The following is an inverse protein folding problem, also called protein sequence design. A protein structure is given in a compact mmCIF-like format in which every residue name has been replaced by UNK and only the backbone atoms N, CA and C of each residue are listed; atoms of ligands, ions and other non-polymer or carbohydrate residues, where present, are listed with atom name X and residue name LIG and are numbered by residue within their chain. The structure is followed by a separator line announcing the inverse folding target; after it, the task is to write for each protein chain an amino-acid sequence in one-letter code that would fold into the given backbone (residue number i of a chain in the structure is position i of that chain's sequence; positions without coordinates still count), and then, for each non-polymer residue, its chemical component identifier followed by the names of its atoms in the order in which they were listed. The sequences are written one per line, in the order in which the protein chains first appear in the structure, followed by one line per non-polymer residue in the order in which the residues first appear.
data_IF_885522431856
#
_entry.id   IF_885522431856
#
_cell.length_a   1.000
_cell.length_b   1.000
_cell.length_c   1.000
_cell.angle_alpha   90.00
_cell.angle_beta   90.00
_cell.angle_gamma   90.00
#
_symmetry.space_group_name_H-M   'P 1'
#
loop_
_entity.id
_entity.type
_entity.pdbx_description
1 polymer ?
#
# COMPACT_ATOMS: atom_id res chain seq x y z
N UNK A 1 -12.94 -5.52 22.62
CA UNK A 1 -12.42 -4.62 22.00
C UNK A 1 -11.99 -3.81 22.82
N UNK A 2 -10.49 -3.57 23.14
CA UNK A 2 -9.81 -2.51 24.12
C UNK A 2 -10.27 -1.03 23.45
N UNK A 3 -10.43 -0.50 25.01
CA UNK A 3 -11.18 1.09 25.19
C UNK A 3 -10.03 1.85 24.36
N UNK A 4 -9.20 1.56 23.67
CA UNK A 4 -8.29 2.33 22.87
C UNK A 4 -7.98 1.37 21.88
N UNK A 5 -7.90 2.35 20.66
CA UNK A 5 -7.79 1.50 19.90
C UNK A 5 -7.20 1.67 18.42
N UNK A 6 -5.87 1.58 17.69
CA UNK A 6 -5.27 2.44 16.67
C UNK A 6 -5.31 1.98 15.53
N UNK A 7 -5.38 2.60 14.37
CA UNK A 7 -5.37 1.90 13.01
C UNK A 7 -4.38 2.85 12.68
N UNK A 8 -3.22 2.30 11.95
CA UNK A 8 -2.47 2.70 11.14
C UNK A 8 -2.43 2.19 9.79
N UNK A 9 -3.02 3.25 8.82
CA UNK A 9 -3.49 2.99 7.34
C UNK A 9 -2.40 3.55 6.50
N UNK A 10 -1.83 3.01 5.28
CA UNK A 10 -1.14 3.33 4.32
C UNK A 10 -1.68 3.02 2.40
N UNK A 11 -1.64 3.88 2.27
CA UNK A 11 -2.47 3.73 0.60
C UNK A 11 -0.58 4.16 -0.27
N UNK A 12 -0.61 3.79 -1.04
CA UNK A 12 0.48 3.87 -2.31
C UNK A 12 -0.45 4.22 -3.55
N UNK A 13 0.18 4.92 -3.89
CA UNK A 13 -0.22 5.65 -5.85
C UNK A 13 1.18 5.40 -6.61
N UNK A 14 1.45 4.84 -7.20
CA UNK A 14 2.42 4.84 -8.30
C UNK A 14 2.09 4.70 -9.71
N UNK A 15 2.78 5.51 -10.24
CA UNK A 15 2.52 5.44 -12.23
C UNK A 15 4.06 5.38 -12.42
N UNK A 16 4.63 4.01 -13.33
CA UNK A 16 5.83 4.10 -14.45
C UNK A 16 5.35 3.88 -15.39
N UNK A 17 6.00 3.93 -16.54
CA UNK A 17 6.06 3.78 -17.37
C UNK A 17 6.49 2.32 -17.96
N UNK A 18 5.77 1.67 -19.07
CA UNK A 18 6.23 0.24 -19.76
C UNK A 18 7.98 0.08 -20.25
N UNK A 19 8.80 1.24 -20.30
CA UNK A 19 10.05 0.94 -20.14
C UNK A 19 11.03 0.51 -18.59
N UNK A 20 10.39 0.65 -17.62
CA UNK A 20 10.08 0.30 -16.34
C UNK A 20 10.71 1.47 -15.37
N UNK A 21 11.01 3.18 -16.16
CA UNK A 21 11.09 3.70 -15.21
C UNK A 21 9.97 4.86 -14.30
N UNK A 22 10.48 4.72 -13.17
CA UNK A 22 9.72 5.50 -12.10
C UNK A 22 8.77 6.69 -12.53
N UNK A 23 7.66 7.40 -12.92
CA UNK A 23 7.27 8.52 -12.64
C UNK A 23 6.94 9.34 -11.55
N UNK A 24 6.55 8.79 -10.61
CA UNK A 24 5.35 9.16 -9.11
C UNK A 24 4.98 8.03 -8.61
N UNK A 25 6.12 8.10 -7.57
CA UNK A 25 5.10 6.90 -6.30
C UNK A 25 5.38 8.09 -4.79
N UNK A 26 4.34 7.63 -4.27
CA UNK A 26 3.82 8.00 -2.99
C UNK A 26 2.99 7.29 -2.38
N UNK A 27 3.14 7.41 -0.86
CA UNK A 27 2.33 6.55 0.07
C UNK A 27 2.23 7.90 1.03
N UNK A 28 0.62 7.89 1.09
CA UNK A 28 0.09 8.46 2.15
C UNK A 28 -0.68 7.40 3.40
N UNK A 29 0.47 8.21 4.49
CA UNK A 29 -0.59 7.57 5.56
C UNK A 29 -0.93 8.00 6.85
N UNK A 30 -1.96 7.55 7.49
CA UNK A 30 -2.39 8.00 9.02
C UNK A 30 -2.49 7.07 10.15
N UNK A 31 -2.42 7.81 11.33
CA UNK A 31 -3.04 7.22 12.71
C UNK A 31 -4.13 7.92 13.15
N UNK A 32 -5.18 6.79 13.16
CA UNK A 32 -6.24 7.13 13.71
C UNK A 32 -6.51 6.59 14.96
N UNK A 33 -6.82 7.06 15.75
CA UNK A 33 -7.17 6.93 17.55
C UNK A 33 -8.61 6.97 17.34
N UNK A 34 -9.21 5.88 18.40
CA UNK A 34 -10.42 5.33 18.69
C UNK A 34 -10.29 5.02 19.83
N UNK A 35 -11.09 5.68 20.95
CA UNK A 35 -11.78 5.70 22.58
C UNK A 35 -12.75 4.98 22.53
N UNK A 36 -13.36 4.07 23.09
CA UNK A 36 -14.50 3.83 23.59
C UNK A 36 -15.05 4.12 24.61
N UNK A 37 -14.03 4.19 25.85
CA UNK A 37 -14.40 4.74 27.39
C UNK A 37 -13.85 6.11 27.21
N UNK A 38 -14.57 6.57 28.02
CA UNK A 38 -14.29 8.26 28.36
C UNK A 38 -13.31 8.66 29.11
N UNK A 39 -12.72 7.44 30.14
CA UNK A 39 -11.83 7.56 30.85
C UNK A 39 -10.52 7.53 30.50
N UNK A 40 -10.37 6.84 29.55
CA UNK A 40 -9.31 5.90 28.25
C UNK A 40 -8.86 7.22 27.71
N UNK A 41 -9.58 8.14 27.59
CA UNK A 41 -8.92 9.44 26.78
C UNK A 41 -7.88 10.12 27.13
N UNK A 42 -7.10 9.65 28.31
CA UNK A 42 -5.56 10.81 28.49
C UNK A 42 -5.03 10.28 28.47
N UNK A 43 -4.24 9.82 27.09
CA UNK A 43 -2.64 8.97 27.08
C UNK A 43 -2.49 9.66 25.77
N UNK A 44 -1.17 9.42 26.09
CA UNK A 44 0.11 9.38 25.17
C UNK A 44 0.43 8.18 24.23
N UNK A 45 0.63 8.37 22.66
CA UNK A 45 0.81 7.18 21.78
C UNK A 45 2.43 7.29 21.75
N UNK A 46 3.29 6.50 22.12
CA UNK A 46 4.58 6.25 21.66
C UNK A 46 4.58 5.91 20.15
N UNK A 47 5.47 6.33 19.68
CA UNK A 47 5.51 6.35 18.14
C UNK A 47 6.93 6.52 17.66
N UNK A 48 7.68 5.25 16.98
CA UNK A 48 8.83 5.08 16.65
C UNK A 48 8.97 5.64 15.15
N UNK A 49 9.95 6.10 14.79
CA UNK A 49 10.17 6.46 12.96
C UNK A 49 11.41 5.67 12.33
N UNK A 50 11.57 4.93 12.11
CA UNK A 50 12.83 4.35 12.24
C UNK A 50 13.34 4.62 10.75
N UNK A 51 12.58 5.13 9.97
CA UNK A 51 12.72 5.78 8.17
C UNK A 51 14.02 6.73 8.43
N UNK A 52 14.60 6.80 7.70
CA UNK A 52 15.72 7.51 7.16
C UNK A 52 15.46 8.33 5.80
N UNK A 53 14.31 7.91 5.01
CA UNK A 53 14.17 9.23 4.02
C UNK A 53 13.00 9.97 4.45
N UNK A 54 13.13 10.81 3.28
CA UNK A 54 12.24 12.52 3.70
C UNK A 54 11.20 12.38 3.75
N UNK A 55 10.10 11.58 4.52
CA UNK A 55 9.18 11.57 5.17
C UNK A 55 8.30 12.81 5.60
N UNK A 56 7.46 13.14 5.20
CA UNK A 56 6.32 14.71 5.56
C UNK A 56 5.58 14.07 6.70
N UNK A 57 5.96 14.88 7.76
CA UNK A 57 5.27 14.35 9.22
C UNK A 57 4.06 15.65 9.75
N UNK A 58 2.76 15.26 9.59
CA UNK A 58 2.12 16.42 9.88
C UNK A 58 0.76 15.62 11.27
N UNK A 59 1.06 16.10 12.52
CA UNK A 59 0.03 16.23 13.93
C UNK A 59 -1.13 16.93 13.43
N UNK A 60 -2.12 16.05 13.95
CA UNK A 60 -3.35 17.02 13.93
C UNK A 60 -3.36 18.55 15.19
N UNK A 61 -4.55 19.44 14.63
CA UNK A 61 -3.95 20.74 15.38
C UNK A 61 -4.48 20.29 16.96
N UNK A 62 -4.34 19.61 17.19
CA UNK A 62 -4.80 19.10 18.61
C UNK A 62 -3.73 18.67 19.28
N UNK A 63 -2.65 18.25 18.82
CA UNK A 63 -1.72 17.20 18.94
C UNK A 63 -0.80 18.45 19.49
N UNK A 64 0.08 18.16 20.79
CA UNK A 64 1.66 19.03 20.94
C UNK A 64 2.65 18.65 19.83
N UNK A 65 2.79 19.41 19.03
CA UNK A 65 3.67 19.44 18.17
C UNK A 65 5.25 18.91 18.70
N UNK A 66 5.36 19.61 19.93
CA UNK A 66 6.76 19.68 20.55
C UNK A 66 6.80 18.30 21.26
N UNK A 67 6.34 18.13 21.88
CA UNK A 67 6.13 16.41 22.23
C UNK A 67 6.34 15.35 21.33
N UNK A 68 5.38 15.89 20.01
CA UNK A 68 6.07 14.40 18.82
C UNK A 68 7.50 14.94 18.57
N UNK A 69 7.91 15.96 18.23
CA UNK A 69 9.33 16.19 17.65
C UNK A 69 10.31 16.22 18.20
N UNK A 70 10.26 15.94 19.98
CA UNK A 70 11.39 15.51 21.24
C UNK A 70 11.62 14.48 21.96
N UNK A 71 9.86 13.62 20.82
CA UNK A 71 10.04 12.28 21.91
C UNK A 71 9.06 11.34 20.93
N UNK A 72 8.69 11.67 19.79
CA UNK A 72 8.05 10.54 19.07
C UNK A 72 6.62 10.57 19.92
N UNK A 73 6.28 11.38 20.64
CA UNK A 73 5.13 11.31 21.27
C UNK A 73 3.76 11.96 21.15
N UNK A 74 2.33 10.80 20.61
CA UNK A 74 1.32 11.73 20.22
C UNK A 74 0.46 11.99 21.52
N UNK A 75 0.16 13.38 21.90
CA UNK A 75 -0.46 13.73 22.80
C UNK A 75 -1.47 15.29 22.68
N UNK A 76 -2.69 14.99 23.64
CA UNK A 76 -2.99 16.47 23.79
C UNK A 76 -2.62 17.56 24.12
N UNK A 77 -2.12 18.92 23.12
CA UNK A 77 -1.74 20.44 23.26
C UNK A 77 -1.90 20.36 25.09
N UNK A 78 -3.09 20.17 25.53
CA UNK A 78 -4.10 20.97 26.40
C UNK A 78 -4.21 19.39 27.43
N UNK A 79 -3.18 19.18 28.36
CA UNK A 79 -2.95 18.04 29.37
C UNK A 79 -4.41 17.81 30.03
N UNK A 80 -5.21 18.72 30.20
CA UNK A 80 -7.02 18.95 30.72
C UNK A 80 -7.73 18.25 29.68
N UNK A 81 -7.57 18.25 28.26
CA UNK A 81 -8.53 17.83 27.46
C UNK A 81 -8.45 16.55 27.09
N UNK A 82 -9.08 15.10 27.17
CA UNK A 82 -9.28 14.17 26.33
C UNK A 82 -8.99 13.90 25.11
N UNK A 83 -8.71 13.04 24.53
CA UNK A 83 -9.17 12.77 22.70
C UNK A 83 -10.41 12.37 22.80
N UNK A 84 -11.49 12.40 21.86
CA UNK A 84 -12.58 12.46 21.54
C UNK A 84 -13.16 10.97 21.75
N UNK A 85 -14.17 10.82 22.44
CA UNK A 85 -14.73 10.14 22.50
C UNK A 85 -15.93 8.99 21.64
N UNK A 86 -15.72 7.76 21.49
CA UNK A 86 -16.54 7.32 20.49
C UNK A 86 -16.14 8.20 19.07
N UNK A 87 -15.55 8.44 18.34
CA UNK A 87 -14.99 9.34 17.38
C UNK A 87 -13.21 8.79 16.51
N UNK A 88 -13.71 8.56 15.51
CA UNK A 88 -11.91 8.20 14.67
C UNK A 88 -11.44 9.49 14.63
N UNK A 89 -9.88 9.40 14.97
CA UNK A 89 -9.96 10.81 14.90
C UNK A 89 -8.08 10.38 14.65
N UNK A 90 -7.67 11.34 12.97
CA UNK A 90 -6.38 11.19 12.68
C UNK A 90 -5.38 12.07 13.75
N UNK A 91 -4.72 11.54 14.22
CA UNK A 91 -4.06 12.32 15.05
C UNK A 91 -2.56 12.65 14.54
N UNK A 92 -2.37 11.42 13.87
CA UNK A 92 -0.91 11.69 12.65
C UNK A 92 -1.19 11.47 11.26
N UNK A 93 -0.33 12.39 10.29
CA UNK A 93 -0.81 12.07 9.16
C UNK A 93 0.52 11.99 8.50
N UNK A 94 1.40 10.87 7.42
CA UNK A 94 2.48 11.45 7.02
C UNK A 94 2.69 10.99 5.07
N UNK A 95 3.19 11.74 4.55
CA UNK A 95 3.56 11.64 3.39
C UNK A 95 5.01 11.31 2.41
N UNK A 96 4.84 9.85 2.08
CA UNK A 96 6.60 9.58 1.24
C UNK A 96 6.27 10.14 -0.21
N UNK A 97 7.13 10.59 -0.68
CA UNK A 97 7.11 10.69 -2.19
C UNK A 97 8.51 10.60 -2.67
N UNK A 98 8.55 10.32 -3.92
CA UNK A 98 9.42 9.78 -4.96
C UNK A 98 9.50 9.32 -6.57
N UNK A 99 10.64 9.72 -7.22
CA UNK A 99 10.72 9.35 -8.53
C UNK A 99 11.52 8.48 -8.65
N UNK A 100 12.78 7.87 -7.44
CA UNK A 100 13.78 6.39 -7.33
C UNK A 100 13.20 5.29 -7.97
N UNK A 101 13.25 4.81 -8.70
CA UNK A 101 13.11 3.11 -8.80
C UNK A 101 13.43 2.09 -7.65
N UNK A 102 14.20 2.25 -6.97
CA UNK A 102 14.57 1.28 -6.14
C UNK A 102 13.97 1.31 -4.69
N UNK A 103 13.18 2.40 -4.58
CA UNK A 103 11.76 2.49 -3.48
C UNK A 103 10.34 1.69 -4.39
N UNK A 104 10.57 1.24 -5.37
CA UNK A 104 9.34 0.78 -6.23
C UNK A 104 9.14 -0.62 -5.35
N UNK A 105 8.10 -1.57 -4.65
CA UNK A 105 7.73 -2.17 -4.23
C UNK A 105 7.36 -3.93 -4.88
N UNK A 106 7.12 -3.52 -6.25
CA UNK A 106 6.88 -4.31 -7.05
C UNK A 106 6.83 -3.98 -8.46
N UNK A 107 8.37 -4.14 -9.30
CA UNK A 107 8.29 -4.13 -10.60
C UNK A 107 7.63 -4.95 -11.37
N UNK A 108 6.49 -4.34 -12.14
CA UNK A 108 5.68 -5.35 -13.02
C UNK A 108 6.51 -4.99 -14.92
N UNK A 109 7.05 -6.41 -15.53
CA UNK A 109 7.66 -6.00 -16.80
C UNK A 109 6.77 -6.73 -17.93
N UNK A 110 6.28 -6.04 -18.61
CA UNK A 110 5.15 -6.50 -19.70
C UNK A 110 5.37 -6.19 -21.02
N UNK A 111 6.33 -7.08 -21.64
CA UNK A 111 6.67 -7.47 -23.11
C UNK A 111 5.87 -8.00 -24.10
N UNK A 112 4.38 -6.97 -24.57
CA UNK A 112 3.82 -7.59 -25.82
C UNK A 112 4.48 -7.49 -27.22
N UNK A 113 4.86 -8.18 -28.01
CA UNK A 113 5.39 -8.89 -29.03
C UNK A 113 4.29 -8.99 -30.65
N UNK A 114 4.37 -8.00 -31.54
CA UNK A 114 3.52 -8.51 -32.49
C UNK A 114 3.84 -9.99 -33.33
N UNK A 115 2.87 -10.57 -33.58
CA UNK A 115 3.35 -12.06 -34.54
C UNK A 115 2.78 -11.82 -35.11
N UNK A 116 2.69 -10.98 -36.30
CA UNK A 116 2.49 -10.95 -37.84
C UNK A 116 1.18 -11.03 -38.29
N UNK A 117 -0.12 -12.13 -37.17
CA UNK A 117 -0.90 -12.91 -37.12
C UNK A 117 -2.08 -11.69 -37.18
N UNK A 118 -2.24 -10.31 -36.94
CA UNK A 118 -3.46 -9.57 -36.07
C UNK A 118 -3.60 -9.86 -34.73
N UNK A 119 -2.19 -10.24 -33.59
CA UNK A 119 -2.08 -10.34 -32.45
C UNK A 119 -0.59 -10.11 -31.88
N UNK A 120 -0.67 -10.19 -30.09
CA UNK A 120 0.48 -10.16 -30.06
C UNK A 120 0.65 -11.27 -29.23
N UNK A 121 1.86 -11.84 -29.03
CA UNK A 121 2.66 -12.86 -27.94
C UNK A 121 3.01 -11.93 -26.68
N UNK A 122 2.23 -12.22 -25.52
CA UNK A 122 2.89 -11.19 -24.62
C UNK A 122 3.69 -12.15 -23.33
N UNK A 123 4.84 -11.73 -22.91
CA UNK A 123 5.06 -11.87 -21.62
C UNK A 123 5.09 -11.15 -20.57
N UNK A 124 4.30 -11.19 -19.12
CA UNK A 124 4.32 -10.44 -18.70
C UNK A 124 4.88 -11.64 -17.18
N UNK A 125 6.25 -10.34 -16.33
CA UNK A 125 6.45 -11.11 -15.25
C UNK A 125 6.37 -9.73 -13.94
N UNK A 126 5.98 -10.51 -12.75
CA UNK A 126 6.46 -9.82 -11.32
C UNK A 126 8.15 -10.01 -10.76
N UNK A 127 8.81 -9.11 -9.72
CA UNK A 127 9.46 -8.64 -9.03
C UNK A 127 9.52 -8.15 -8.03
N UNK A 128 9.63 -8.41 -6.49
CA UNK A 128 9.18 -8.11 -5.40
C UNK A 128 10.29 -8.00 -5.15
N UNK A 129 10.76 -6.19 -5.29
CA UNK A 129 12.03 -5.24 -5.21
C UNK A 129 11.79 -5.11 -3.52
N UNK A 130 10.72 -4.93 -2.74
CA UNK A 130 11.38 -4.70 -1.54
C UNK A 130 10.66 -6.22 -0.96
N UNK A 131 12.50 -7.12 -0.64
CA UNK A 131 11.61 -8.62 -0.15
C UNK A 131 11.40 -8.37 1.59
N UNK A 132 11.19 -7.28 1.80
CA UNK A 132 10.74 -7.27 3.54
C UNK A 132 9.28 -7.07 3.25
N UNK A 133 8.83 -7.30 2.28
CA UNK A 133 7.32 -6.76 2.37
C UNK A 133 6.77 -8.22 2.08
N UNK A 134 5.30 -8.34 2.39
CA UNK A 134 4.70 -9.49 1.98
C UNK A 134 3.51 -8.93 1.48
N UNK A 135 2.83 -9.05 0.38
CA UNK A 135 1.85 -8.22 -0.08
C UNK A 135 0.42 -9.87 -0.91
N UNK A 136 -0.68 -9.21 -0.37
CA UNK A 136 -1.87 -10.26 0.23
C UNK A 136 -2.67 -10.10 -0.96
N UNK A 137 -3.57 -10.81 -1.15
CA UNK A 137 -4.42 -10.94 -2.64
C UNK A 137 -4.54 -9.80 -3.94
N UNK A 138 -2.87 -9.89 -4.21
CA UNK A 138 -2.37 -9.30 -5.19
C UNK A 138 -3.03 -9.77 -6.51
N UNK A 139 -3.69 -8.50 -7.57
CA UNK A 139 -4.36 -8.35 -8.54
C UNK A 139 -3.44 -8.24 -9.71
N UNK A 140 -3.21 -8.61 -11.16
CA UNK A 140 -2.09 -7.57 -11.68
C UNK A 140 -3.43 -7.55 -13.44
N UNK A 141 -4.17 -6.69 -13.73
CA UNK A 141 -5.25 -6.13 -14.62
C UNK A 141 -4.40 -5.88 -15.81
N UNK A 142 -4.40 -6.73 -17.21
CA UNK A 142 -3.52 -6.70 -18.30
C UNK A 142 -4.56 -6.46 -19.00
N UNK A 143 -4.81 -5.01 -19.82
CA UNK A 143 -6.21 -4.64 -20.51
C UNK A 143 -5.86 -5.55 -22.41
N UNK A 144 -6.97 -5.99 -22.44
CA UNK A 144 -6.87 -6.54 -24.06
C UNK A 144 -7.81 -5.51 -25.11
N UNK A 145 -7.86 -5.98 -26.33
CA UNK A 145 -8.41 -5.20 -27.11
C UNK A 145 -9.83 -5.38 -26.98
N UNK A 146 -10.61 -4.31 -27.01
CA UNK A 146 -12.12 -4.13 -27.05
C UNK A 146 -12.70 -5.49 -27.97
N UNK A 147 -13.32 -5.98 -27.53
CA UNK A 147 -13.98 -7.43 -27.78
C UNK A 147 -13.56 -8.09 -28.65
N UNK A 148 -12.13 -8.59 -28.19
CA UNK A 148 -11.05 -9.63 -28.41
C UNK A 148 -11.92 -11.05 -27.75
N UNK A 149 -11.13 -11.77 -28.38
CA UNK A 149 -11.96 -13.56 -27.96
C UNK A 149 -10.87 -13.25 -26.69
N UNK A 150 -11.02 -14.50 -25.98
CA UNK A 150 -10.30 -14.68 -24.48
C UNK A 150 -9.09 -15.03 -25.23
N UNK A 151 -7.63 -14.59 -24.35
CA UNK A 151 -6.83 -14.98 -24.99
C UNK A 151 -6.67 -16.07 -24.51
N UNK A 152 -5.18 -16.96 -25.38
CA UNK A 152 -4.60 -18.37 -25.06
C UNK A 152 -3.48 -18.31 -24.29
N UNK A 153 -3.55 -18.82 -22.86
CA UNK A 153 -2.80 -19.15 -22.15
C UNK A 153 -1.84 -19.82 -22.47
N UNK A 154 -0.41 -19.47 -22.78
CA UNK A 154 0.27 -21.20 -22.53
C UNK A 154 1.10 -21.31 -21.77
N UNK A 155 1.70 -20.07 -20.77
CA UNK A 155 2.35 -20.87 -19.42
C UNK A 155 1.61 -19.73 -18.33
N UNK A 156 1.38 -19.80 -16.99
CA UNK A 156 0.86 -19.24 -15.94
C UNK A 156 0.98 -19.50 -14.39
N UNK A 157 2.08 -18.56 -14.01
CA UNK A 157 2.30 -19.27 -12.26
C UNK A 157 1.13 -18.52 -11.31
N UNK A 158 0.51 -18.78 -10.97
CA UNK A 158 -0.62 -18.49 -10.09
C UNK A 158 -2.13 -18.61 -10.87
N UNK A 159 -3.37 -17.32 -10.66
CA UNK A 159 -4.15 -17.64 -11.17
C UNK A 159 -4.75 -16.69 -12.39
N UNK A 160 -5.74 -17.43 -13.24
CA UNK A 160 -5.90 -16.54 -14.51
C UNK A 160 -7.68 -16.13 -14.75
N UNK A 161 -8.32 -15.06 -15.09
CA UNK A 161 -9.54 -14.95 -15.53
C UNK A 161 -9.58 -14.04 -16.37
N UNK A 162 -10.43 -14.26 -17.60
CA UNK A 162 -10.51 -13.27 -18.20
C UNK A 162 -12.30 -12.85 -18.16
N UNK A 163 -11.57 -11.42 -17.84
CA UNK A 163 -13.54 -10.64 -17.58
C UNK A 163 -13.92 -10.16 -19.14
N UNK A 164 -14.24 -10.85 -19.58
CA UNK A 164 -14.73 -10.26 -21.20
C UNK A 164 -15.50 -8.88 -20.99
N UNK A 165 -16.22 -8.41 -19.87
CA UNK A 165 -17.39 -7.23 -19.60
C UNK A 165 -16.42 -6.24 -19.80
N UNK A 166 -15.08 -6.45 -18.83
CA UNK A 166 -14.13 -5.45 -19.12
C UNK A 166 -12.84 -5.27 -20.08
N UNK A 167 -12.64 -5.95 -20.76
CA UNK A 167 -11.69 -6.62 -22.02
C UNK A 167 -10.56 -6.92 -21.55
N UNK A 168 -10.09 -7.14 -20.15
CA UNK A 168 -8.86 -7.86 -19.81
C UNK A 168 -8.77 -9.35 -19.00
N UNK A 169 -7.71 -9.28 -19.18
CA UNK A 169 -6.79 -10.71 -18.53
C UNK A 169 -6.48 -9.91 -16.71
N UNK A 170 -7.10 -10.94 -15.87
CA UNK A 170 -6.87 -10.69 -14.84
C UNK A 170 -5.88 -11.81 -13.79
N UNK A 171 -4.62 -11.65 -13.17
CA UNK A 171 -3.96 -12.39 -13.37
C UNK A 171 -3.77 -12.50 -11.36
N UNK A 172 -3.83 -13.46 -10.89
CA UNK A 172 -4.00 -13.48 -9.48
C UNK A 172 -2.74 -14.29 -8.67
N UNK A 173 -2.23 -13.23 -7.56
CA UNK A 173 -1.45 -13.90 -7.05
C UNK A 173 -2.15 -14.13 -6.08
N UNK A 174 -2.08 -14.92 -4.98
CA UNK A 174 -2.62 -14.88 -3.20
C UNK A 174 -1.90 -14.45 -2.36
N UNK A 175 -0.30 -14.59 -2.37
CA UNK A 175 0.89 -13.78 -2.11
C UNK A 175 1.78 -13.82 -2.72
N UNK A 176 2.13 -12.64 -2.57
CA UNK A 176 4.23 -12.42 -2.72
C UNK A 176 4.95 -12.40 -2.06
N UNK A 177 5.89 -12.91 -1.47
CA UNK A 177 7.04 -12.21 -0.64
C UNK A 177 8.32 -12.90 -0.72
N UNK A 178 9.46 -12.88 -0.27
CA UNK A 178 10.83 -13.36 -0.36
C UNK A 178 10.77 -14.90 -0.64
N UNK A 179 9.99 -15.66 -0.43
CA UNK A 179 9.93 -16.78 -0.81
C UNK A 179 9.52 -17.09 -2.30
N UNK A 180 8.50 -16.77 -2.65
CA UNK A 180 7.97 -16.51 -4.28
C UNK A 180 8.28 -14.58 -4.66
N UNK A 181 9.32 -14.27 -4.80
CA UNK A 181 9.70 -12.92 -5.22
C UNK A 181 9.53 -12.81 -6.38
N UNK A 182 9.09 -13.46 -7.52
CA UNK A 182 9.16 -13.40 -8.72
C UNK A 182 7.75 -14.83 -10.02
N UNK A 183 7.17 -14.39 -10.27
CA UNK A 183 6.80 -15.13 -11.15
C UNK A 183 6.23 -14.80 -12.61
N UNK A 184 5.76 -15.43 -13.73
CA UNK A 184 5.74 -15.13 -14.73
C UNK A 184 4.32 -15.59 -15.27
N UNK A 185 3.54 -14.68 -16.54
CA UNK A 185 2.34 -15.16 -17.35
C UNK A 185 2.11 -15.12 -18.91
N UNK A 186 2.59 -16.13 -19.00
CA UNK A 186 2.84 -15.77 -21.05
C UNK A 186 0.97 -16.46 -21.81
N UNK A 187 0.98 -15.64 -22.57
CA UNK A 187 -0.17 -15.49 -23.15
C UNK A 187 -0.48 -14.97 -24.88
N UNK A 188 -1.29 -15.35 -25.99
CA UNK A 188 -0.94 -14.75 -27.18
C UNK A 188 -2.70 -14.32 -27.09
N UNK A 189 -2.57 -13.07 -27.21
CA UNK A 189 -3.74 -12.38 -27.45
C UNK A 189 -4.10 -11.09 -29.04
N UNK A 190 -5.57 -11.41 -29.18
CA UNK A 190 -5.71 -10.69 -30.33
C UNK A 190 -5.28 -8.63 -29.81
N UNK A 191 -4.79 -8.03 -31.18
CA UNK A 191 -4.54 -6.53 -30.64
C UNK A 191 -3.31 -6.46 -31.23
N UNK A 192 -2.77 -4.99 -30.87
CA UNK A 192 -1.87 -4.17 -30.86
C UNK A 192 -0.77 -3.86 -29.47
N UNK A 193 0.34 -4.14 -29.26
CA UNK A 193 1.43 -3.86 -27.97
C UNK A 193 0.73 -2.88 -27.32
N UNK A 194 0.05 -1.73 -27.91
CA UNK A 194 -0.16 -0.87 -26.87
C UNK A 194 -2.16 -1.11 -26.27
N UNK A 195 -2.51 -2.28 -27.06
CA UNK A 195 -3.81 -2.52 -26.14
C UNK A 195 -3.40 -3.67 -24.55
N UNK A 196 -2.11 -4.09 -24.32
CA UNK A 196 -2.21 -3.99 -23.55
C UNK A 196 -1.15 -3.49 -21.72
N UNK A 197 -1.98 -1.83 -22.17
CA UNK A 197 -1.56 -0.85 -21.20
C UNK A 197 -2.85 0.03 -21.31
N UNK A 198 -3.17 0.46 -20.24
CA UNK A 198 -2.01 0.42 -18.91
C UNK A 198 -2.36 -0.98 -18.03
N UNK A 199 -1.11 -1.47 -17.48
CA UNK A 199 -1.08 -2.36 -16.57
C UNK A 199 -1.82 -2.11 -15.25
N UNK A 200 -2.59 -2.65 -14.68
CA UNK A 200 -3.17 -2.01 -13.35
C UNK A 200 -2.73 -3.07 -12.01
N UNK A 201 -2.28 -2.79 -11.01
CA UNK A 201 -1.77 -3.74 -10.05
C UNK A 201 -2.55 -3.09 -9.00
N UNK A 202 -3.59 -4.26 -8.02
CA UNK A 202 -4.09 -4.13 -6.80
C UNK A 202 -3.19 -5.01 -5.47
N UNK A 203 -3.31 -4.46 -4.75
CA UNK A 203 -2.72 -5.05 -3.89
C UNK A 203 -2.93 -5.06 -1.81
N UNK A 204 -2.51 -5.74 -0.89
CA UNK A 204 -2.76 -5.11 0.61
C UNK A 204 -1.23 -5.67 1.07
N UNK A 205 -1.78 -5.07 2.57
CA UNK A 205 -0.56 -5.75 3.77
C UNK A 205 -0.72 -5.44 4.57
N UNK A 206 -0.32 -6.41 5.59
CA UNK A 206 -0.40 -6.00 6.74
C UNK A 206 0.58 -5.27 7.67
N UNK A 207 2.00 -5.27 6.73
CA UNK A 207 2.70 -4.59 7.05
C UNK A 207 2.90 -3.21 6.69
N UNK A 208 3.53 -2.03 7.07
CA UNK A 208 3.48 -0.76 6.50
C UNK A 208 4.84 -0.66 6.02
N UNK A 209 4.74 0.09 5.03
CA UNK A 209 6.19 0.50 4.18
C UNK A 209 6.74 1.66 4.36
N UNK A 210 5.81 2.63 4.93
CA UNK A 210 6.71 3.54 5.93
C UNK A 210 7.14 2.97 7.06
N UNK A 211 8.67 3.12 7.64
CA UNK A 211 9.55 2.68 9.36
C UNK A 211 8.43 3.76 10.34
N UNK A 212 7.12 4.06 10.26
CA UNK A 212 6.53 3.93 11.29
C UNK A 212 5.99 3.07 12.37
N UNK A 213 5.90 2.96 13.40
CA UNK A 213 5.38 2.02 14.39
C UNK A 213 4.96 2.51 15.82
N UNK A 214 3.96 2.03 16.29
CA UNK A 214 3.28 2.72 17.32
C UNK A 214 4.13 1.37 18.57
N UNK A 215 5.08 2.11 19.41
CA UNK A 215 5.41 1.19 20.53
C UNK A 215 4.35 0.60 21.90
N UNK A 216 3.60 1.70 22.07
CA UNK A 216 2.55 1.68 23.03
C UNK A 216 2.06 2.92 23.22
N UNK A 217 0.94 2.34 24.44
CA UNK A 217 0.31 3.64 25.02
C UNK A 217 -0.14 3.90 26.12
N UNK A 218 0.64 5.25 27.00
CA UNK A 218 0.90 5.53 28.03
C UNK A 218 -0.40 6.33 28.80
N UNK A 219 -0.57 6.32 29.79
CA UNK A 219 -1.47 7.36 31.04
C UNK A 219 -0.46 8.69 30.51
N UNK A 220 -1.50 10.16 30.68
CA UNK A 220 -1.33 11.30 30.41
C UNK A 220 -0.32 11.48 31.96
N UNK A 221 -0.79 11.48 32.84
CA UNK A 221 -0.62 12.02 34.10
C UNK A 221 0.26 11.23 35.19
N UNK A 222 0.33 9.57 34.22
CA UNK A 222 1.51 8.68 35.80
C UNK A 222 2.26 8.07 34.41
N UNK A 223 2.26 8.21 33.30
CA UNK A 223 2.95 7.00 32.40
C UNK A 223 2.96 6.12 32.64
N UNK A 224 1.90 5.13 33.08
CA UNK A 224 1.46 4.05 33.25
C UNK A 224 1.18 3.46 31.69
N UNK A 225 1.36 2.31 31.40
CA UNK A 225 1.21 1.62 30.47
C UNK A 225 -0.48 1.31 30.29
N UNK A 226 -1.37 1.23 29.15
CA UNK A 226 -2.50 1.58 28.64
C UNK A 226 -2.62 0.05 28.02
N UNK A 227 -3.74 -0.49 28.12
CA UNK A 227 -3.48 -1.87 26.87
C UNK A 227 -4.60 -1.11 25.83
N UNK A 228 -4.25 -1.46 24.37
CA UNK A 228 -4.23 -1.16 23.30
C UNK A 228 -5.01 -2.07 21.94
N UNK A 229 -5.56 -1.43 21.79
CA UNK A 229 -5.09 -2.76 20.15
C UNK A 229 -4.91 -2.01 18.67
N UNK A 230 -4.26 -2.92 18.32
CA UNK A 230 -3.94 -2.07 17.03
C UNK A 230 -4.14 -3.08 15.41
N UNK A 231 -4.25 -2.43 14.31
CA UNK A 231 -4.53 -2.43 13.12
C UNK A 231 -3.50 -1.73 12.18
N UNK A 232 -3.06 -2.42 11.10
CA UNK A 232 -2.06 -2.01 10.28
C UNK A 232 -2.05 -2.37 8.82
N UNK A 233 -2.10 -1.46 8.05
CA UNK A 233 -2.80 -2.25 6.59
C UNK A 233 -1.95 -1.22 5.83
N UNK A 234 -1.04 -1.75 4.60
CA UNK A 234 -1.20 -0.83 3.42
C UNK A 234 -1.95 -1.43 2.38
N UNK A 235 -2.66 -0.67 1.58
CA UNK A 235 -2.97 -0.91 0.09
C UNK A 235 -3.40 -0.22 -0.88
N UNK A 236 -3.13 -0.35 -2.36
CA UNK A 236 -3.01 -0.12 -3.31
C UNK A 236 -4.45 0.90 -3.62
N UNK A 237 -4.19 2.67 -3.66
CA UNK A 237 -4.78 3.15 -4.18
C UNK A 237 -4.71 3.41 -5.61
N UNK A 238 -3.71 3.71 -6.27
CA UNK A 238 -3.28 3.90 -7.41
C UNK A 238 -1.82 3.06 -8.24
N UNK A 239 -1.74 2.24 -9.16
CA UNK A 239 -0.73 1.24 -9.19
C UNK A 239 -0.78 1.24 -10.57
N UNK A 240 0.05 1.89 -11.80
CA UNK A 240 -0.03 1.66 -13.07
C UNK A 240 0.90 1.88 -13.72
N UNK A 241 1.22 0.86 -14.84
CA UNK A 241 2.09 1.10 -15.62
C UNK A 241 1.92 1.46 -16.75
N UNK A 242 1.95 2.17 -17.57
CA UNK A 242 1.48 2.82 -19.03
C UNK A 242 2.59 2.46 -20.03
#
# INVERSE_FOLDING_TARGET
MEPVHIVMSEEIVLHAGRDGGLQNMEIQGILKLRITEPDSGFIKIQVENTDTRPIQIQTHPNVDRELWKTKGQIGMKMNNKPFPNNTDVGVLKWRFHTVEDSYVPLSINCWPQDNGSGGCDVNIEYNLENITMELNEVIITIPLALGSPSPLINECEGEHEYDRSRSCLIWKIPIIDKNSPTAALDFTARGNPDNFFPVCVSFTSSLPYCGLKVLGVVGNSDGAAVNFSQETQLKTNTYEIN
#
